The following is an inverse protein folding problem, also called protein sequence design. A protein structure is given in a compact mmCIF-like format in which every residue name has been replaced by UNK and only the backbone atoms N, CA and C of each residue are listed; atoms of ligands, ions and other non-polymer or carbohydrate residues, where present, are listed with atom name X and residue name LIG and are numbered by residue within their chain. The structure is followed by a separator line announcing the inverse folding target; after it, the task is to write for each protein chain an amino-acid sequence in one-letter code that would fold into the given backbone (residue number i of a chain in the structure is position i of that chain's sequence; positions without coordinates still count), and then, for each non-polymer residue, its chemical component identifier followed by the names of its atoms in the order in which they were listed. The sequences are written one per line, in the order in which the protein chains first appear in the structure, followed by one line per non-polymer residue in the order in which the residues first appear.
data_IF_419330680409
#
_entry.id   IF_419330680409
#
_cell.length_a   1.000
_cell.length_b   1.000
_cell.length_c   1.000
_cell.angle_alpha   90.00
_cell.angle_beta   90.00
_cell.angle_gamma   90.00
#
_symmetry.space_group_name_H-M   'P 1'
#
loop_
_entity.id
_entity.type
_entity.pdbx_description
1 polymer ?
#
# COMPACT_ATOMS: atom_id res chain seq x y z
N UNK A 1 -78.16 62.24 3.96
CA UNK A 1 -78.45 60.36 3.64
C UNK A 1 -76.99 60.47 2.94
N UNK A 2 -75.82 60.00 3.25
CA UNK A 2 -75.73 58.28 3.26
C UNK A 2 -74.27 58.57 4.80
N UNK A 3 -75.14 58.11 5.75
CA UNK A 3 -74.30 57.12 7.21
C UNK A 3 -73.37 56.36 6.22
N UNK A 4 -72.86 55.45 7.01
CA UNK A 4 -71.51 55.72 8.27
C UNK A 4 -70.11 55.25 7.90
N UNK A 5 -68.99 55.71 8.55
CA UNK A 5 -67.47 55.49 8.22
C UNK A 5 -67.34 53.85 9.50
N UNK A 6 -66.08 53.73 9.38
CA UNK A 6 -65.27 53.41 10.51
C UNK A 6 -64.35 52.53 9.91
N UNK A 7 -63.19 53.13 10.13
CA UNK A 7 -61.73 52.34 10.38
C UNK A 7 -61.60 52.30 11.72
N UNK A 8 -60.85 51.09 12.27
CA UNK A 8 -60.65 50.68 13.17
C UNK A 8 -58.74 50.57 13.25
N UNK A 9 -58.51 51.67 14.41
CA UNK A 9 -56.71 51.56 14.76
C UNK A 9 -56.45 51.04 16.25
N UNK A 10 -55.08 51.13 16.09
CA UNK A 10 -54.11 50.53 16.93
C UNK A 10 -54.43 49.29 18.04
N UNK A 11 -53.75 48.16 17.99
CA UNK A 11 -52.68 48.21 19.43
C UNK A 11 -52.24 46.49 19.46
N UNK A 12 -50.63 46.58 19.40
CA UNK A 12 -50.08 45.35 19.51
C UNK A 12 -50.03 44.40 20.79
N UNK A 13 -49.47 43.52 21.03
CA UNK A 13 -49.21 42.51 21.79
C UNK A 13 -48.08 42.04 21.38
N UNK A 14 -46.58 42.20 22.12
CA UNK A 14 -46.24 41.24 21.89
C UNK A 14 -46.22 40.18 22.61
N UNK A 15 -46.08 38.63 22.21
CA UNK A 15 -45.96 37.78 23.35
C UNK A 15 -44.79 36.79 22.96
N UNK A 16 -43.90 36.48 23.83
CA UNK A 16 -42.94 35.75 23.26
C UNK A 16 -43.46 34.33 23.66
N UNK A 17 -43.39 32.96 22.64
CA UNK A 17 -43.95 32.05 22.85
C UNK A 17 -42.57 30.98 22.37
N UNK A 18 -42.06 30.17 23.63
CA UNK A 18 -41.44 29.32 23.04
C UNK A 18 -41.58 28.26 22.17
N UNK A 19 -40.06 27.97 21.12
CA UNK A 19 -39.90 26.75 20.09
C UNK A 19 -40.69 26.14 20.36
N UNK A 20 -41.61 25.41 20.06
CA UNK A 20 -42.13 23.95 19.53
C UNK A 20 -41.62 23.15 18.77
N UNK A 21 -40.57 22.28 19.52
CA UNK A 21 -39.60 21.43 19.64
C UNK A 21 -40.60 20.13 18.86
N UNK A 22 -40.53 19.35 17.75
CA UNK A 22 -40.53 18.13 17.67
C UNK A 22 -40.19 17.65 16.41
N UNK A 23 -38.85 18.16 15.64
CA UNK A 23 -38.59 17.10 14.67
C UNK A 23 -38.66 15.77 14.89
N UNK A 24 -39.70 15.62 14.23
CA UNK A 24 -39.67 14.30 13.73
C UNK A 24 -38.02 13.58 13.08
N UNK A 25 -36.88 13.55 14.03
CA UNK A 25 -35.97 12.83 13.82
C UNK A 25 -36.06 11.56 13.63
N UNK A 26 -36.49 10.96 12.44
CA UNK A 26 -36.82 10.01 12.29
C UNK A 26 -35.03 8.81 11.84
N UNK A 27 -34.75 8.12 13.03
CA UNK A 27 -33.50 7.20 13.27
C UNK A 27 -33.62 6.38 12.63
N UNK A 28 -33.28 6.14 11.35
CA UNK A 28 -32.93 5.50 10.41
C UNK A 28 -31.83 4.57 11.01
N UNK A 29 -32.48 3.69 11.51
CA UNK A 29 -31.84 2.39 12.24
C UNK A 29 -31.06 2.13 11.19
N UNK A 30 -29.82 2.09 10.65
CA UNK A 30 -29.21 1.71 9.55
C UNK A 30 -29.18 0.09 9.26
N UNK A 31 -30.34 -0.34 8.85
CA UNK A 31 -30.65 -2.24 8.61
C UNK A 31 -29.76 -2.24 7.95
N UNK A 32 -28.14 -3.27 8.66
CA UNK A 32 -27.00 -3.72 7.88
C UNK A 32 -28.04 -4.80 6.43
N UNK A 33 -27.14 -4.04 5.44
CA UNK A 33 -28.00 -4.98 4.77
C UNK A 33 -27.65 -6.74 4.55
N UNK A 34 -28.89 -7.24 4.70
CA UNK A 34 -28.86 -8.72 5.05
C UNK A 34 -28.09 -9.14 4.12
N UNK A 35 -26.78 -9.35 4.03
CA UNK A 35 -25.88 -10.11 2.83
C UNK A 35 -24.37 -9.70 3.47
N UNK A 36 -24.37 -9.11 4.88
CA UNK A 36 -23.04 -8.76 5.54
C UNK A 36 -22.28 -9.68 6.47
N UNK A 37 -21.74 -9.95 5.86
CA UNK A 37 -20.36 -11.25 6.35
C UNK A 37 -20.08 -10.31 7.62
N UNK A 38 -20.33 -9.42 8.60
CA UNK A 38 -20.06 -8.63 9.08
C UNK A 38 -18.76 -7.92 9.01
N UNK A 39 -18.50 -8.04 7.61
CA UNK A 39 -16.85 -7.04 7.14
C UNK A 39 -16.98 -5.86 6.97
N UNK A 40 -16.14 -4.78 8.10
CA UNK A 40 -16.69 -3.26 7.45
C UNK A 40 -16.06 -3.15 6.25
N UNK A 41 -16.65 -2.17 5.60
CA UNK A 41 -16.33 -1.78 4.29
C UNK A 41 -15.04 -0.64 4.36
N UNK A 42 -14.23 -1.39 3.21
CA UNK A 42 -12.46 -0.66 3.08
C UNK A 42 -12.07 -2.00 3.66
N UNK A 43 -12.35 -3.12 4.22
CA UNK A 43 -11.41 -4.23 4.87
C UNK A 43 -10.94 -4.70 3.47
N UNK A 44 -9.60 -4.97 2.95
CA UNK A 44 -8.88 -5.77 1.90
C UNK A 44 -8.62 -6.97 2.62
N UNK A 45 -9.10 -8.12 1.89
CA UNK A 45 -8.71 -9.95 1.95
C UNK A 45 -7.99 -10.49 0.79
N UNK A 46 -7.58 -11.61 1.31
CA UNK A 46 -7.02 -12.51 -0.07
C UNK A 46 -8.18 -13.73 0.33
N UNK A 47 -8.73 -14.08 -0.94
CA UNK A 47 -9.23 -14.86 -1.67
C UNK A 47 -8.58 -16.36 -2.48
N UNK A 48 -9.25 -17.50 -1.88
CA UNK A 48 -8.79 -18.39 -2.40
C UNK A 48 -9.53 -18.68 -3.49
N UNK A 49 -10.52 -18.61 -4.31
CA UNK A 49 -11.61 -18.20 -5.55
C UNK A 49 -10.89 -17.00 -6.69
N UNK A 50 -11.33 -17.36 -7.80
CA UNK A 50 -10.82 -16.59 -8.89
C UNK A 50 -11.28 -15.38 -8.98
N UNK A 51 -12.24 -15.01 -8.62
CA UNK A 51 -13.16 -13.64 -8.47
C UNK A 51 -13.28 -13.42 -7.10
N UNK A 52 -13.56 -11.74 -6.66
CA UNK A 52 -14.30 -11.35 -5.68
C UNK A 52 -15.69 -11.79 -5.42
N UNK A 53 -15.97 -12.57 -4.46
CA UNK A 53 -17.49 -12.73 -3.94
C UNK A 53 -18.25 -11.96 -3.84
N UNK A 54 -19.62 -11.69 -4.00
CA UNK A 54 -20.49 -10.95 -4.00
C UNK A 54 -20.51 -9.95 -2.67
N UNK A 55 -20.37 -8.30 -3.15
CA UNK A 55 -20.26 -7.36 -1.99
C UNK A 55 -18.96 -7.36 -2.27
N UNK A 56 -17.89 -7.21 -2.81
CA UNK A 56 -16.56 -7.14 -2.69
C UNK A 56 -15.91 -7.24 -4.01
N UNK A 57 -14.98 -6.20 -4.07
CA UNK A 57 -14.46 -5.72 -5.91
C UNK A 57 -12.89 -6.07 -5.75
N UNK A 58 -12.26 -6.08 -6.66
CA UNK A 58 -11.00 -6.56 -7.24
C UNK A 58 -10.36 -5.40 -5.99
N UNK A 59 -9.53 -5.21 -5.47
CA UNK A 59 -8.46 -4.37 -4.96
C UNK A 59 -7.09 -4.33 -5.82
N UNK A 60 -7.39 -3.47 -6.49
CA UNK A 60 -6.78 -3.36 -7.96
C UNK A 60 -5.27 -2.84 -7.57
N UNK A 61 -5.36 -1.43 -6.46
CA UNK A 61 -4.11 -1.11 -5.73
C UNK A 61 -2.62 -2.09 -5.20
N UNK A 62 -3.15 -3.15 -5.35
CA UNK A 62 -2.51 -4.35 -4.57
C UNK A 62 -1.89 -5.11 -5.59
N UNK A 63 -2.66 -5.29 -6.45
CA UNK A 63 -2.25 -6.54 -7.82
C UNK A 63 -0.53 -6.47 -7.81
N UNK A 64 -0.42 -7.67 -7.46
CA UNK A 64 1.45 -7.75 -7.87
C UNK A 64 1.97 -6.87 -6.80
N UNK A 65 1.47 -7.07 -5.78
CA UNK A 65 2.20 -5.91 -4.52
C UNK A 65 2.32 -6.82 -3.24
N UNK A 66 3.22 -6.57 -2.32
CA UNK A 66 3.66 -6.92 -1.18
C UNK A 66 2.94 -5.82 -0.29
N UNK A 67 2.07 -6.00 0.41
CA UNK A 67 0.79 -5.17 1.19
C UNK A 67 1.89 -5.34 2.88
N UNK A 68 2.22 -3.59 3.09
CA UNK A 68 3.43 -3.24 3.82
C UNK A 68 1.97 -2.49 5.05
N UNK A 69 1.91 -3.18 6.48
CA UNK A 69 1.54 -2.03 7.58
C UNK A 69 1.87 -1.03 7.10
N UNK A 70 1.11 0.35 7.57
CA UNK A 70 1.37 1.72 7.96
C UNK A 70 1.19 2.36 9.73
N UNK A 71 1.94 3.05 9.64
CA UNK A 71 1.79 3.81 11.21
C UNK A 71 0.82 4.78 10.96
N UNK A 72 0.63 5.62 10.08
CA UNK A 72 -0.17 6.84 9.64
C UNK A 72 -1.07 6.65 8.43
N UNK A 73 -2.60 6.91 8.64
CA UNK A 73 -3.30 6.80 7.39
C UNK A 73 -2.85 7.51 6.13
N UNK A 74 -2.38 8.60 6.18
CA UNK A 74 -2.06 9.17 4.93
C UNK A 74 -1.17 8.42 4.14
N UNK A 75 -0.55 7.83 5.06
CA UNK A 75 0.26 6.35 3.88
C UNK A 75 -0.23 5.04 3.33
N UNK A 76 -1.21 5.22 3.62
CA UNK A 76 -2.32 4.32 2.99
C UNK A 76 -2.24 4.26 1.82
N UNK A 77 -1.79 3.07 0.78
CA UNK A 77 -2.34 3.88 -0.80
C UNK A 77 -0.92 3.71 -1.09
N UNK A 78 0.18 4.21 -0.91
CA UNK A 78 1.11 4.61 -1.57
C UNK A 78 1.70 3.62 -2.24
N UNK A 79 1.82 3.71 -3.44
CA UNK A 79 2.52 2.56 -4.00
C UNK A 79 4.27 2.52 -4.52
N UNK A 80 4.90 1.83 -3.78
CA UNK A 80 6.43 2.06 -4.38
C UNK A 80 6.68 1.20 -4.91
N UNK A 81 7.54 0.91 -6.10
CA UNK A 81 8.08 0.05 -6.87
C UNK A 81 7.25 -0.37 -7.71
N UNK A 82 7.66 -1.00 -9.40
CA UNK A 82 7.22 -1.58 -9.94
C UNK A 82 6.19 -2.78 -9.47
N UNK A 83 4.96 -3.26 -10.07
CA UNK A 83 4.26 -4.70 -9.71
C UNK A 83 4.71 -6.04 -10.32
N UNK A 84 5.06 -7.20 -9.45
CA UNK A 84 4.46 -8.28 -10.36
C UNK A 84 3.69 -8.17 -11.67
N UNK A 85 4.27 -8.95 -12.46
CA UNK A 85 3.25 -9.35 -13.33
C UNK A 85 2.40 -10.94 -13.01
N UNK A 86 1.37 -10.92 -13.76
CA UNK A 86 0.73 -11.86 -13.20
C UNK A 86 1.56 -13.40 -13.59
N UNK A 87 1.26 -14.63 -13.15
CA UNK A 87 2.09 -15.78 -13.10
C UNK A 87 2.71 -15.91 -13.61
N UNK A 88 4.12 -14.38 -13.63
CA UNK A 88 5.58 -14.85 -13.64
C UNK A 88 6.57 -14.64 -12.77
N UNK A 89 7.21 -15.67 -12.90
CA UNK A 89 8.37 -15.54 -11.05
C UNK A 89 9.13 -14.38 -11.67
N UNK A 90 9.21 -13.57 -10.70
CA UNK A 90 10.56 -12.58 -11.04
C UNK A 90 11.43 -12.98 -11.07
N UNK A 91 12.78 -12.59 -11.97
CA UNK A 91 13.98 -12.23 -12.26
C UNK A 91 14.90 -11.98 -10.84
N UNK A 92 15.77 -12.16 -10.47
CA UNK A 92 16.91 -11.40 -9.54
C UNK A 92 18.21 -11.67 -9.74
N UNK A 93 19.11 -10.67 -9.94
CA UNK A 93 20.30 -10.73 -9.64
C UNK A 93 20.91 -10.61 -8.05
N UNK A 94 21.98 -11.44 -7.86
CA UNK A 94 22.69 -10.89 -6.54
C UNK A 94 24.37 -10.81 -6.81
N UNK A 95 24.51 -9.18 -5.87
CA UNK A 95 25.74 -8.56 -6.20
C UNK A 95 26.72 -9.62 -5.06
N UNK A 96 27.84 -9.91 -5.57
CA UNK A 96 29.05 -10.37 -4.71
C UNK A 96 30.16 -9.56 -4.40
N UNK A 97 30.58 -9.77 -3.32
CA UNK A 97 31.80 -8.34 -2.93
C UNK A 97 33.04 -9.41 -2.01
N UNK A 98 33.98 -9.61 -2.61
CA UNK A 98 35.06 -10.27 -1.68
C UNK A 98 36.46 -9.62 -1.87
N UNK A 99 37.26 -9.71 -0.91
CA UNK A 99 38.66 -9.45 -1.15
C UNK A 99 39.41 -10.99 -1.02
N UNK A 100 40.47 -10.56 -2.15
CA UNK A 100 41.50 -12.03 -2.30
C UNK A 100 42.81 -10.96 -2.16
N UNK A 101 43.14 -11.70 -0.70
CA UNK A 101 44.23 -11.36 -0.01
C UNK A 101 45.52 -12.08 -0.76
N UNK A 102 46.31 -11.51 -1.82
CA UNK A 102 47.75 -11.87 -2.51
C UNK A 102 48.59 -11.80 -1.33
N UNK A 103 49.43 -12.90 -0.75
CA UNK A 103 50.67 -13.15 0.26
C UNK A 103 51.80 -12.51 -0.79
N UNK A 104 53.19 -11.73 -0.81
CA UNK A 104 54.06 -11.98 -1.01
C UNK A 104 54.95 -12.83 -1.64
N UNK A 105 55.31 -13.29 -2.91
CA UNK A 105 56.05 -14.17 -3.26
C UNK A 105 57.28 -13.78 -3.98
N UNK A 106 58.65 -14.43 -3.78
CA UNK A 106 59.92 -14.47 -4.21
C UNK A 106 60.17 -15.23 -5.15
N UNK A 107 61.18 -14.93 -6.22
CA UNK A 107 62.08 -15.58 -7.43
C UNK A 107 63.07 -15.24 -7.65
N UNK A 108 64.29 -16.03 -7.04
CA UNK A 108 65.01 -15.58 -7.53
C UNK A 108 65.70 -16.57 -8.26
N UNK A 109 66.03 -15.69 -9.06
CA UNK A 109 66.85 -15.42 -10.63
C UNK A 109 68.32 -15.64 -10.77
N UNK A 110 68.73 -16.43 -12.09
CA UNK A 110 70.24 -16.98 -11.46
C UNK A 110 71.08 -15.94 -11.73
N UNK A 111 71.01 -14.47 -11.40
CA UNK A 111 71.61 -13.49 -11.66
C UNK A 111 71.81 -12.87 -10.61
N UNK A 112 70.85 -13.41 -9.52
CA UNK A 112 71.16 -12.87 -8.69
C UNK A 112 70.65 -11.57 -8.16
N UNK A 113 69.71 -10.17 -8.89
CA UNK A 113 69.18 -9.40 -9.05
C UNK A 113 68.29 -9.55 -8.14
N UNK A 114 67.82 -8.47 -7.16
CA UNK A 114 66.96 -8.30 -6.69
C UNK A 114 65.75 -8.40 -6.97
N UNK A 115 64.74 -9.06 -6.12
CA UNK A 115 63.19 -9.37 -6.80
C UNK A 115 62.10 -7.89 -6.88
N UNK A 116 62.35 -8.11 -8.59
CA UNK A 116 61.12 -7.30 -8.42
C UNK A 116 60.14 -7.77 -8.81
N UNK A 117 58.55 -7.33 -7.98
CA UNK A 117 57.46 -7.85 -7.81
C UNK A 117 56.35 -8.65 -8.88
N UNK A 118 56.64 -9.40 -9.40
CA UNK A 118 56.29 -10.25 -10.18
C UNK A 118 54.97 -10.20 -10.39
N UNK A 119 54.42 -10.06 -9.13
CA UNK A 119 53.14 -9.99 -8.69
C UNK A 119 52.83 -9.11 -7.81
N UNK A 120 51.85 -8.04 -7.66
CA UNK A 120 51.91 -7.38 -6.50
C UNK A 120 50.92 -7.37 -5.32
N UNK A 121 51.62 -7.83 -4.54
CA UNK A 121 51.17 -8.23 -2.84
C UNK A 121 50.04 -7.55 -2.44
N UNK A 122 48.92 -7.75 -1.82
CA UNK A 122 48.25 -6.91 -1.23
C UNK A 122 46.66 -7.51 -1.61
N UNK A 123 45.68 -6.83 -0.58
CA UNK A 123 44.24 -7.08 -1.40
C UNK A 123 43.90 -6.84 -2.43
N UNK A 124 42.81 -7.67 -2.78
CA UNK A 124 42.40 -7.22 -4.31
C UNK A 124 41.02 -7.56 -3.85
N UNK A 125 40.11 -5.97 -4.29
CA UNK A 125 38.35 -6.38 -3.81
C UNK A 125 38.00 -6.79 -5.43
N UNK A 126 37.25 -8.04 -5.23
CA UNK A 126 36.53 -8.64 -6.46
C UNK A 126 35.20 -8.30 -6.29
N UNK A 127 34.44 -7.70 -7.07
CA UNK A 127 32.80 -7.67 -7.38
C UNK A 127 32.12 -7.70 -8.49
N UNK A 128 31.11 -8.37 -8.44
CA UNK A 128 30.40 -8.36 -10.04
C UNK A 128 28.89 -8.71 -9.45
N UNK A 129 28.19 -9.02 -10.26
CA UNK A 129 26.86 -9.63 -10.28
C UNK A 129 26.57 -11.03 -10.82
N UNK A 130 25.87 -11.75 -10.11
CA UNK A 130 25.54 -13.32 -11.13
C UNK A 130 24.65 -12.85 -11.92
N UNK A 131 24.61 -13.51 -12.94
CA UNK A 131 23.10 -13.62 -13.93
C UNK A 131 21.79 -13.74 -13.43
N UNK A 132 21.08 -12.87 -14.14
CA UNK A 132 19.67 -13.01 -14.02
C UNK A 132 19.09 -14.16 -13.94
N UNK A 133 18.37 -15.06 -12.73
CA UNK A 133 17.54 -15.71 -12.94
C UNK A 133 16.23 -15.75 -12.06
N UNK A 134 15.53 -16.71 -12.25
CA UNK A 134 14.51 -17.20 -11.15
C UNK A 134 14.47 -17.62 -10.25
N UNK A 135 14.13 -17.72 -9.40
CA UNK A 135 14.75 -18.67 -7.75
C UNK A 135 13.92 -19.98 -8.19
N UNK A 136 13.21 -20.55 -9.13
CA UNK A 136 12.23 -21.64 -9.62
C UNK A 136 11.60 -22.14 -8.01
N UNK A 137 11.25 -21.22 -7.34
CA UNK A 137 10.56 -21.34 -6.24
C UNK A 137 8.72 -21.49 -6.50
N UNK A 138 7.97 -23.01 -5.86
CA UNK A 138 6.94 -22.82 -6.17
C UNK A 138 6.44 -21.55 -5.96
N UNK A 139 5.14 -20.97 -6.67
CA UNK A 139 4.24 -19.81 -6.12
C UNK A 139 3.16 -19.69 -5.88
N UNK A 140 1.97 -19.31 -5.16
CA UNK A 140 0.60 -18.86 -5.33
C UNK A 140 0.05 -17.62 -5.44
N UNK A 141 -0.76 -16.97 -6.68
CA UNK A 141 -1.42 -15.69 -6.22
C UNK A 141 -2.79 -16.10 -6.04
N UNK A 142 -3.30 -15.09 -5.12
CA UNK A 142 -4.69 -15.01 -4.97
C UNK A 142 -5.25 -14.06 -5.17
N UNK A 143 -6.35 -13.48 -5.46
CA UNK A 143 -7.06 -12.48 -5.56
C UNK A 143 -7.24 -11.31 -4.32
N UNK A 144 -7.22 -10.33 -4.23
CA UNK A 144 -7.36 -9.58 -3.69
C UNK A 144 -8.75 -8.20 -3.59
N UNK A 145 -9.13 -8.64 -2.78
CA UNK A 145 -10.12 -8.11 -2.78
C UNK A 145 -10.53 -6.65 -1.75
N UNK A 146 -11.31 -5.45 -1.84
CA UNK A 146 -11.64 -5.25 -0.98
C UNK A 146 -13.42 -4.85 -0.92
N UNK A 147 -13.89 -5.14 0.26
CA UNK A 147 -15.57 -4.93 0.70
C UNK A 147 -15.51 -3.38 0.46
N UNK A 148 -16.75 -3.45 -0.43
CA UNK A 148 -17.68 -2.15 -1.09
C UNK A 148 -18.10 -1.82 0.27
#
# INVERSE_FOLDING_TARGET
MRNKPVQWSVRGFVLIAVVAGFLAGSNAIATNPSGTDGTPSGMVAFFTTASCPTGWSVATNVQGRAVVAVQKSSDSGVMVGTPLQDMTAPGHVHSYKTDLTLPNKHAALATGEKDYAYAKSGTYTISGDVQEATSNLPFIQLVVCQKE
#
